data_IF_621748568947
#
_entry.id   IF_621748568947
#
_cell.length_a   1.000
_cell.length_b   1.000
_cell.length_c   1.000
_cell.angle_alpha   90.00
_cell.angle_beta   90.00
_cell.angle_gamma   90.00
#
_symmetry.space_group_name_H-M   'P 1'
#
loop_
_entity.id
_entity.type
_entity.pdbx_description
1 polymer ?
#
# COMPACT_ATOMS: atom_id res chain seq x y z
N UNK A 1 23.25 -19.85 9.50
CA UNK A 1 22.67 -19.32 8.28
C UNK A 1 21.38 -19.22 8.22
N UNK A 2 20.33 -18.90 9.69
CA UNK A 2 18.74 -19.07 10.28
C UNK A 2 18.00 -18.25 10.49
N UNK A 3 18.12 -16.43 10.73
CA UNK A 3 17.76 -15.74 10.65
C UNK A 3 17.02 -14.72 9.44
N UNK A 4 17.88 -14.83 8.45
CA UNK A 4 17.15 -14.21 7.61
C UNK A 4 15.45 -14.65 6.69
N UNK A 5 14.73 -16.03 7.71
CA UNK A 5 13.49 -15.86 7.24
C UNK A 5 12.76 -15.24 8.30
N UNK A 6 12.71 -14.42 9.47
CA UNK A 6 11.96 -14.21 10.09
C UNK A 6 11.76 -12.40 10.24
N UNK A 7 12.27 -11.69 8.96
CA UNK A 7 12.34 -10.36 8.43
C UNK A 7 11.17 -10.27 7.54
N UNK A 8 11.23 -11.49 6.77
CA UNK A 8 9.75 -11.53 6.01
C UNK A 8 8.17 -11.97 6.53
N UNK A 9 8.75 -12.80 7.69
CA UNK A 9 7.80 -12.35 8.74
C UNK A 9 6.72 -11.55 9.10
N UNK A 10 7.15 -10.23 9.32
CA UNK A 10 6.64 -9.55 9.97
C UNK A 10 6.01 -8.05 8.58
N UNK A 11 6.38 -8.06 7.59
CA UNK A 11 5.65 -7.73 6.27
C UNK A 11 4.18 -8.33 5.89
N UNK A 12 4.18 -9.75 6.00
CA UNK A 12 3.24 -10.41 6.56
C UNK A 12 2.72 -10.36 7.04
N UNK A 13 2.64 -10.18 8.29
CA UNK A 13 1.81 -9.55 9.21
C UNK A 13 1.39 -8.41 9.89
N UNK A 14 1.62 -7.32 9.18
CA UNK A 14 1.15 -6.08 8.60
C UNK A 14 -0.35 -6.26 7.34
N UNK A 15 0.58 -6.96 6.60
CA UNK A 15 -0.58 -7.29 5.19
C UNK A 15 -1.78 -8.24 5.98
N UNK A 16 -1.86 -9.39 6.99
CA UNK A 16 -2.53 -9.97 7.78
C UNK A 16 -3.66 -9.17 8.57
N UNK A 17 -2.90 -7.96 9.27
CA UNK A 17 -3.81 -6.89 10.15
C UNK A 17 -4.87 -6.75 9.43
N UNK A 18 -4.66 -5.93 8.09
CA UNK A 18 -5.97 -5.75 6.88
C UNK A 18 -6.89 -6.65 6.23
N UNK A 19 -6.25 -8.54 7.15
CA UNK A 19 -7.53 -9.39 6.73
C UNK A 19 -8.45 -9.75 8.24
N UNK A 20 -7.90 -9.01 9.01
CA UNK A 20 -9.52 -9.04 9.99
C UNK A 20 -10.07 -7.88 10.39
N UNK A 21 -10.54 -7.55 9.11
CA UNK A 21 -11.72 -6.61 9.29
C UNK A 21 -13.26 -7.79 9.54
N UNK A 22 -14.14 -7.76 10.29
CA UNK A 22 -15.08 -8.60 10.27
C UNK A 22 -15.63 -8.44 8.82
N UNK A 23 -15.36 -10.34 8.21
CA UNK A 23 -16.11 -9.67 7.01
C UNK A 23 -17.79 -10.33 7.45
N UNK A 24 -18.62 -8.71 7.81
CA UNK A 24 -19.82 -8.99 7.85
C UNK A 24 -20.41 -8.55 6.69
N UNK A 25 -20.13 -9.15 5.52
CA UNK A 25 -20.85 -9.26 3.97
C UNK A 25 -21.57 -10.23 3.98
N UNK A 26 -22.65 -9.89 4.15
CA UNK A 26 -24.27 -10.34 4.41
C UNK A 26 -24.25 -10.50 3.52
N UNK A 27 -23.91 -11.94 2.14
CA UNK A 27 -24.22 -12.00 0.55
C UNK A 27 -25.53 -12.18 0.65
N UNK A 28 -26.47 -11.13 0.52
CA UNK A 28 -27.85 -11.06 -0.26
C UNK A 28 -27.77 -11.19 -1.56
N UNK A 29 -27.52 -12.59 -2.12
CA UNK A 29 -27.98 -12.93 -3.81
C UNK A 29 -28.68 -12.22 -4.41
N UNK A 30 -28.61 -12.00 -5.42
CA UNK A 30 -29.82 -11.29 -6.66
C UNK A 30 -29.89 -10.01 -6.96
N UNK A 31 -28.70 -9.07 -7.46
CA UNK A 31 -29.55 -8.46 -8.75
C UNK A 31 -28.03 -8.26 -9.78
N UNK A 32 -28.52 -8.84 -11.09
CA UNK A 32 -27.65 -8.22 -12.37
C UNK A 32 -25.98 -8.15 -12.22
N UNK A 33 -25.14 -9.08 -12.68
CA UNK A 33 -23.73 -8.98 -12.53
C UNK A 33 -23.42 -7.71 -13.75
N UNK A 34 -22.70 -6.59 -12.93
CA UNK A 34 -22.13 -5.56 -13.35
C UNK A 34 -20.86 -6.24 -12.88
N UNK A 35 -20.57 -6.07 -13.90
CA UNK A 35 -18.60 -6.52 -14.15
C UNK A 35 -17.92 -5.00 -13.41
N UNK A 36 -17.58 -5.90 -12.15
CA UNK A 36 -16.53 -4.75 -11.41
C UNK A 36 -14.92 -5.19 -11.69
N UNK A 37 -14.33 -4.05 -12.81
CA UNK A 37 -13.02 -4.96 -12.53
C UNK A 37 -11.97 -4.32 -11.70
N UNK A 38 -11.37 -5.11 -10.93
CA UNK A 38 -9.91 -4.98 -9.97
C UNK A 38 -8.93 -4.69 -10.59
N UNK A 39 -7.99 -3.88 -10.50
CA UNK A 39 -6.37 -4.21 -10.80
C UNK A 39 -5.43 -3.59 -9.23
N UNK A 40 -4.83 -4.35 -9.27
CA UNK A 40 -3.94 -4.21 -7.91
C UNK A 40 -2.29 -4.39 -8.82
N UNK A 41 -1.37 -3.53 -8.18
CA UNK A 41 0.03 -3.16 -8.61
C UNK A 41 0.37 -3.22 -6.92
N UNK A 42 1.84 -3.88 -6.68
CA UNK A 42 2.88 -4.32 -5.67
C UNK A 42 3.95 -4.34 -6.59
N UNK A 43 5.04 -3.28 -6.01
CA UNK A 43 6.04 -3.91 -6.25
C UNK A 43 7.01 -3.41 -5.32
N UNK A 44 8.10 -3.77 -4.75
CA UNK A 44 9.08 -3.95 -3.37
C UNK A 44 10.30 -4.00 -4.45
N UNK A 45 11.61 -3.06 -4.13
CA UNK A 45 12.60 -3.39 -4.15
C UNK A 45 13.54 -2.92 -3.08
N UNK A 46 15.14 -2.30 -3.34
CA UNK A 46 15.78 -1.98 -2.69
C UNK A 46 15.63 -0.91 -2.13
N UNK A 47 15.17 -0.11 -2.96
CA UNK A 47 15.11 1.43 -3.34
C UNK A 47 13.40 1.93 -2.89
N UNK A 48 13.12 1.05 -2.65
CA UNK A 48 11.39 1.78 -2.23
C UNK A 48 10.51 0.68 -2.81
N UNK A 49 8.80 1.19 -2.42
CA UNK A 49 8.27 -0.16 -2.69
C UNK A 49 6.67 1.05 -3.66
N UNK A 50 5.90 0.24 -4.23
CA UNK A 50 5.11 0.61 -4.74
C UNK A 50 3.56 -0.01 -4.22
N UNK A 51 2.78 1.07 -4.56
CA UNK A 51 1.26 0.04 -3.97
C UNK A 51 0.38 0.58 -4.52
N UNK A 52 -0.61 -0.18 -5.94
CA UNK A 52 -1.57 0.58 -6.80
C UNK A 52 -2.76 -0.15 -6.74
N UNK A 53 -4.23 0.76 -6.83
CA UNK A 53 -5.04 -0.09 -6.97
C UNK A 53 -6.14 0.92 -7.69
N UNK A 54 -6.99 0.47 -8.45
CA UNK A 54 -8.10 0.69 -9.82
C UNK A 54 -8.82 -0.57 -9.80
N UNK A 55 -10.05 0.69 -9.33
CA UNK A 55 -11.55 -0.07 -9.38
C UNK A 55 -12.31 0.80 -10.80
N UNK A 56 -12.64 -0.30 -11.76
CA UNK A 56 -13.32 0.14 -12.95
C UNK A 56 -14.95 -0.27 -12.43
N UNK A 57 -15.88 0.98 -12.55
CA UNK A 57 -16.97 0.58 -12.60
C UNK A 57 -18.18 1.27 -13.63
N UNK A 58 -19.14 1.14 -14.07
CA UNK A 58 -19.75 1.58 -14.56
C UNK A 58 -20.10 3.29 -14.71
N UNK A 59 -19.81 3.97 -13.47
CA UNK A 59 -19.79 5.59 -13.27
C UNK A 59 -18.34 6.15 -12.79
N UNK A 60 -17.50 5.22 -12.97
CA UNK A 60 -16.08 5.79 -13.51
C UNK A 60 -14.58 4.84 -13.03
N UNK A 61 -13.72 5.53 -12.84
CA UNK A 61 -12.80 5.08 -12.56
C UNK A 61 -12.54 5.41 -11.08
N UNK A 62 -12.18 4.73 -9.89
CA UNK A 62 -11.88 4.97 -8.52
C UNK A 62 -10.69 4.27 -8.84
N UNK A 63 -9.83 4.94 -8.01
CA UNK A 63 -7.63 4.45 -8.28
C UNK A 63 -7.27 4.87 -6.95
N UNK A 64 -6.27 5.19 -6.09
CA UNK A 64 -4.96 5.14 -5.87
C UNK A 64 -3.53 4.53 -5.90
N UNK A 65 -3.06 5.58 -5.41
CA UNK A 65 -1.27 4.38 -5.64
C UNK A 65 -0.34 5.40 -4.98
N UNK A 66 0.43 4.66 -4.38
CA UNK A 66 1.43 5.35 -3.51
C UNK A 66 2.94 4.63 -3.60
N UNK A 67 3.73 5.60 -3.96
CA UNK A 67 5.34 4.78 -4.00
C UNK A 67 6.38 5.46 -3.06
N UNK A 68 6.70 5.04 -2.36
CA UNK A 68 8.06 5.10 -1.16
C UNK A 68 9.29 4.81 -1.57
N UNK A 69 9.93 6.03 -1.29
CA UNK A 69 10.94 6.12 -1.73
C UNK A 69 12.36 6.50 -0.74
N UNK A 70 12.98 4.80 -0.41
CA UNK A 70 14.17 5.37 0.48
C UNK A 70 15.31 5.79 0.15
N UNK A 71 15.61 6.98 0.30
CA UNK A 71 17.01 7.71 0.62
C UNK A 71 18.08 7.52 1.28
N UNK A 72 19.21 8.60 1.53
CA UNK A 72 20.13 8.69 2.29
C UNK A 72 19.46 9.33 3.37
N UNK A 73 18.81 10.05 3.33
CA UNK A 73 18.23 11.06 4.22
C UNK A 73 16.67 11.06 5.16
N UNK A 74 15.86 9.76 4.63
CA UNK A 74 15.00 9.21 4.61
C UNK A 74 14.37 9.14 3.62
N UNK A 75 12.76 8.80 3.89
CA UNK A 75 11.60 8.26 3.18
C UNK A 75 10.84 9.52 2.47
N UNK A 76 10.78 9.46 0.79
CA UNK A 76 9.98 10.12 0.19
C UNK A 76 8.79 9.16 -0.53
N UNK A 77 7.65 9.88 0.58
CA UNK A 77 6.22 9.07 -0.13
C UNK A 77 5.73 10.38 -1.25
N UNK A 78 5.17 9.56 -2.22
CA UNK A 78 4.18 10.70 -3.52
C UNK A 78 3.02 8.99 -3.69
N UNK A 79 1.86 9.97 -4.04
CA UNK A 79 0.75 9.16 -4.24
C UNK A 79 -0.27 9.99 -4.82
N UNK A 80 -1.39 9.40 -5.52
CA UNK A 80 -2.52 10.14 -6.01
C UNK A 80 -3.48 8.85 -5.28
N UNK A 81 -5.02 9.76 -5.50
CA UNK A 81 -6.03 9.46 -4.93
C UNK A 81 -6.75 9.88 -6.25
N UNK A 82 -8.11 8.93 -6.55
CA UNK A 82 -8.35 9.45 -7.96
C UNK A 82 -9.92 8.85 -7.67
N UNK A 83 -10.98 9.99 -7.79
CA UNK A 83 -12.56 9.08 -8.02
C UNK A 83 -12.99 10.16 -9.99
N UNK A 84 -13.96 9.49 -9.84
CA UNK A 84 -14.49 9.91 -11.50
C UNK A 84 -14.12 11.38 -11.85
N UNK A 85 -14.60 12.43 -10.91
CA UNK A 85 -14.29 13.68 -11.02
C UNK A 85 -13.31 14.47 -10.67
N UNK A 86 -12.44 13.78 -10.09
CA UNK A 86 -11.33 14.75 -9.83
C UNK A 86 -10.14 13.43 -9.30
N UNK A 87 -8.32 14.07 -9.40
CA UNK A 87 -7.55 13.54 -8.98
C UNK A 87 -6.62 14.46 -7.91
N UNK A 88 -6.39 13.81 -6.95
CA UNK A 88 -5.46 14.14 -6.18
C UNK A 88 -3.82 13.87 -6.09
N UNK A 89 -2.86 14.58 -6.08
CA UNK A 89 -1.81 14.03 -6.03
C UNK A 89 -0.91 14.90 -4.96
N UNK A 90 0.03 13.96 -4.02
CA UNK A 90 0.46 14.81 -3.38
C UNK A 90 1.54 13.66 -2.93
N UNK A 91 2.55 14.60 -2.73
CA UNK A 91 4.14 14.51 -2.13
C UNK A 91 4.67 14.95 -0.75
N UNK A 92 4.79 14.02 0.15
CA UNK A 92 5.13 13.90 1.90
C UNK A 92 6.80 13.34 1.40
N UNK A 93 7.76 14.81 1.67
CA UNK A 93 9.24 14.36 2.09
C UNK A 93 9.49 13.98 3.33
N UNK A 94 9.43 13.29 3.82
CA UNK A 94 9.88 13.34 5.12
C UNK A 94 11.68 12.69 5.43
N UNK A 95 12.31 13.70 5.76
CA UNK A 95 13.80 13.08 6.36
C UNK A 95 13.32 13.11 8.09
N UNK A 96 12.55 11.83 7.89
CA UNK A 96 12.73 10.92 8.95
C UNK A 96 13.46 9.75 9.48
N UNK A 97 14.85 10.10 8.82
CA UNK A 97 15.51 8.99 8.72
C UNK A 97 16.39 8.69 10.12
N UNK A 98 16.37 9.81 10.90
CA UNK A 98 16.83 9.82 12.49
C UNK A 98 15.24 9.23 13.24
N UNK A 99 13.87 9.50 12.90
CA UNK A 99 13.20 9.15 13.92
C UNK A 99 12.60 7.63 13.84
N UNK A 100 12.73 7.18 12.09
CA UNK A 100 12.45 6.07 11.63
C UNK A 100 13.12 5.05 12.52
N UNK A 101 14.69 5.57 12.31
CA UNK A 101 15.76 4.36 13.07
C UNK A 101 15.64 4.54 14.51
N UNK A 102 15.34 5.84 15.12
CA UNK A 102 15.04 5.42 16.69
C UNK A 102 13.48 4.28 16.62
N UNK A 103 12.51 3.96 15.86
CA UNK A 103 11.81 2.96 16.21
C UNK A 103 12.15 1.91 15.94
N UNK A 104 12.84 1.84 14.99
CA UNK A 104 13.33 0.49 14.23
C UNK A 104 15.40 0.82 14.98
N UNK A 105 15.70 0.37 16.01
CA UNK A 105 16.78 0.22 16.23
C UNK A 105 17.75 -1.22 15.95
N UNK A 106 17.53 -1.52 14.73
CA UNK A 106 18.42 -2.86 14.28
C UNK A 106 19.01 -2.56 13.15
N UNK A 107 20.49 -2.48 13.25
CA UNK A 107 21.48 -2.96 12.00
C UNK A 107 22.02 -1.64 11.41
N UNK A 108 22.90 -0.81 11.78
CA UNK A 108 23.61 -0.46 10.48
C UNK A 108 24.33 -1.31 10.12
N UNK A 109 24.32 -2.29 9.15
CA UNK A 109 25.42 -2.92 8.15
C UNK A 109 25.37 -2.75 6.71
#
# INVERSE_FOLDING_TARGET
MTRRLIAASLIFGALVTLAVMPAAAEHKTAESKRSIDLNVDLGVDREGFRLGGQLFGLEGVYGAWLNGQFGKRGLTLDGRVQDPASAFNFKLNAEIAEWLLRFFPGDPF
#
